data_IF_681164705997
#
_entry.id   IF_681164705997
#
_cell.length_a   1.000
_cell.length_b   1.000
_cell.length_c   1.000
_cell.angle_alpha   90.00
_cell.angle_beta   90.00
_cell.angle_gamma   90.00
#
_symmetry.space_group_name_H-M   'P 1'
#
loop_
_entity.id
_entity.type
_entity.pdbx_description
1 polymer ?
#
# COMPACT_ATOMS: atom_id res chain seq x y z
N UNK A 1 -2.81 18.27 14.30
CA UNK A 1 -2.55 16.66 14.44
C UNK A 1 -3.27 15.96 13.20
N UNK A 2 -2.94 15.73 12.11
CA UNK A 2 -3.54 15.18 10.71
C UNK A 2 -3.51 13.50 10.91
N UNK A 3 -4.76 13.08 11.29
CA UNK A 3 -4.80 11.57 11.29
C UNK A 3 -5.01 10.98 9.47
N UNK A 4 -3.87 10.10 9.43
CA UNK A 4 -3.58 9.58 7.89
C UNK A 4 -4.91 8.65 7.67
N UNK A 5 -6.02 9.29 6.69
CA UNK A 5 -6.92 8.66 6.80
C UNK A 5 -7.12 7.66 5.43
N UNK A 6 -5.79 7.53 4.85
CA UNK A 6 -5.38 6.34 3.86
C UNK A 6 -5.20 5.07 4.05
N UNK A 7 -5.20 4.85 5.73
CA UNK A 7 -4.64 3.42 5.99
C UNK A 7 -5.85 2.63 6.24
N UNK A 8 -7.40 3.12 6.02
CA UNK A 8 -8.21 2.63 6.71
C UNK A 8 -9.12 1.54 5.42
N UNK A 9 -8.29 2.36 4.33
CA UNK A 9 -8.98 1.90 2.89
C UNK A 9 -8.65 0.38 2.69
N UNK A 10 -7.54 -0.54 2.87
CA UNK A 10 -6.84 -1.49 2.60
C UNK A 10 -7.34 -2.38 4.18
N UNK A 11 -7.59 -3.55 4.22
CA UNK A 11 -7.69 -3.88 5.53
C UNK A 11 -6.35 -4.77 5.90
N UNK A 12 -5.78 -4.13 6.11
CA UNK A 12 -4.49 -4.54 6.04
C UNK A 12 -4.18 -5.37 7.53
N UNK A 13 -4.77 -5.37 8.77
CA UNK A 13 -4.94 -6.14 10.06
C UNK A 13 -5.67 -7.27 9.85
N UNK A 14 -7.41 -7.06 8.73
CA UNK A 14 -7.82 -8.08 8.74
C UNK A 14 -7.34 -9.20 8.39
N UNK A 15 -6.42 -8.63 7.11
CA UNK A 15 -5.63 -10.24 6.53
C UNK A 15 -4.26 -10.13 6.87
N UNK A 16 -4.03 -9.84 7.96
CA UNK A 16 -2.83 -9.66 8.49
C UNK A 16 -1.21 -9.25 7.82
N UNK A 17 -1.65 -8.64 6.77
CA UNK A 17 -0.74 -7.99 5.93
C UNK A 17 0.37 -7.30 6.60
N UNK A 18 -0.11 -6.50 7.94
CA UNK A 18 0.87 -5.71 8.95
C UNK A 18 1.87 -6.56 9.38
N UNK A 19 1.43 -7.61 10.23
CA UNK A 19 1.89 -9.05 10.83
C UNK A 19 2.88 -9.52 10.03
N UNK A 20 2.62 -10.21 8.65
CA UNK A 20 3.58 -10.65 7.45
C UNK A 20 4.68 -9.59 7.17
N UNK A 21 4.47 -8.76 6.91
CA UNK A 21 5.46 -7.60 6.56
C UNK A 21 6.32 -7.42 7.51
N UNK A 22 5.97 -7.31 9.02
CA UNK A 22 6.92 -7.41 10.29
C UNK A 22 7.84 -8.42 10.60
N UNK A 23 7.56 -9.95 10.35
CA UNK A 23 7.77 -10.96 10.49
C UNK A 23 9.03 -11.22 9.10
N UNK A 24 8.50 -10.38 7.73
CA UNK A 24 9.21 -10.27 6.60
C UNK A 24 10.03 -9.27 6.07
N UNK A 25 10.30 -8.47 6.69
CA UNK A 25 10.69 -6.93 6.41
C UNK A 25 11.01 -6.80 4.94
N UNK A 26 11.68 -7.59 4.18
CA UNK A 26 12.41 -7.66 2.94
C UNK A 26 11.07 -7.87 1.50
N UNK A 27 10.01 -8.28 2.40
CA UNK A 27 8.43 -8.32 1.31
C UNK A 27 7.84 -7.32 1.06
N UNK A 28 8.46 -5.99 0.95
CA UNK A 28 7.72 -4.79 0.97
C UNK A 28 7.48 -4.20 -0.11
N UNK A 29 7.61 -5.08 -1.89
CA UNK A 29 7.12 -5.09 -2.83
C UNK A 29 8.08 -4.23 -4.09
N UNK A 30 9.31 -3.04 -2.96
CA UNK A 30 9.96 -2.30 -3.78
C UNK A 30 10.67 -2.72 -5.26
N UNK A 31 10.93 -3.68 -5.31
CA UNK A 31 11.51 -4.70 -6.35
C UNK A 31 10.10 -5.27 -7.33
N UNK A 32 9.00 -5.46 -7.15
CA UNK A 32 7.97 -5.70 -7.95
C UNK A 32 7.18 -5.67 -8.47
N UNK A 33 7.15 -5.49 -9.81
CA UNK A 33 6.30 -4.20 -10.77
C UNK A 33 4.64 -5.36 -11.36
N UNK A 34 3.71 -4.10 -10.89
CA UNK A 34 2.18 -4.53 -11.02
C UNK A 34 1.68 -3.76 -11.80
N UNK A 35 1.00 -4.47 -12.91
CA UNK A 35 0.26 -4.30 -13.90
C UNK A 35 -1.39 -4.19 -13.54
N UNK A 36 -1.69 -3.08 -13.49
CA UNK A 36 -3.26 -2.54 -13.16
C UNK A 36 -4.04 -2.42 -14.51
N UNK A 37 -5.02 -3.12 -14.47
CA UNK A 37 -6.18 -2.84 -15.59
C UNK A 37 -7.58 -2.50 -15.10
N UNK A 38 -7.62 -1.18 -15.58
CA UNK A 38 -8.97 -0.84 -14.82
C UNK A 38 -8.91 0.59 -15.60
N UNK A 39 -10.06 1.37 -15.75
CA UNK A 39 -10.73 2.67 -16.30
C UNK A 39 -9.11 3.73 -16.61
N UNK A 40 -8.80 3.48 -15.01
CA UNK A 40 -7.50 4.30 -14.93
C UNK A 40 -6.66 4.64 -13.22
N UNK A 41 -5.73 5.19 -13.16
CA UNK A 41 -5.18 5.73 -11.92
C UNK A 41 -4.81 6.74 -12.17
N UNK A 42 -5.05 7.41 -10.91
CA UNK A 42 -4.82 9.12 -10.99
C UNK A 42 -3.03 8.71 -10.07
N UNK A 43 -2.22 9.06 -10.81
CA UNK A 43 -0.35 8.94 -10.12
C UNK A 43 -0.36 9.64 -8.83
N UNK A 44 -1.40 11.37 -8.63
CA UNK A 44 -1.05 12.04 -7.99
C UNK A 44 -1.39 12.12 -6.82
N UNK A 45 -2.42 10.77 -6.62
CA UNK A 45 -3.11 10.76 -5.84
C UNK A 45 -2.11 9.88 -3.87
N UNK A 46 -2.77 10.73 -2.81
CA UNK A 46 -1.74 10.19 -1.81
C UNK A 46 -1.54 8.54 -1.49
N UNK A 47 -0.62 8.30 -1.46
CA UNK A 47 0.16 6.66 -1.10
C UNK A 47 0.86 6.08 -2.62
N UNK A 48 0.98 7.21 -3.92
CA UNK A 48 1.08 6.48 -5.08
C UNK A 48 2.17 7.05 -5.59
N UNK A 49 2.66 8.22 -4.43
CA UNK A 49 3.67 9.11 -4.61
C UNK A 49 4.94 8.61 -4.55
N UNK A 50 6.12 8.61 -5.38
CA UNK A 50 7.80 8.10 -4.75
C UNK A 50 8.28 8.77 -3.30
N UNK A 51 8.52 8.10 -2.34
CA UNK A 51 9.09 8.47 -1.28
C UNK A 51 10.87 9.31 -1.61
#
# INVERSE_FOLDING_TARGET
MMTNAFSSLLPKKQINSDVFLNEHAGCDGCVTRIAVWDTGIDPTAAGLQVS
#
